data_IF_145392322679
#
_entry.id   IF_145392322679
#
_cell.length_a   1.000
_cell.length_b   1.000
_cell.length_c   1.000
_cell.angle_alpha   90.00
_cell.angle_beta   90.00
_cell.angle_gamma   90.00
#
_symmetry.space_group_name_H-M   'P 1'
#
loop_
_entity.id
_entity.type
_entity.pdbx_description
1 polymer ?
#
# COMPACT_ATOMS: atom_id res chain seq x y z
N UNK A 1 15.60 -21.98 -32.60
CA UNK A 1 16.45 -20.66 -31.84
C UNK A 1 16.10 -20.90 -30.19
N UNK A 2 16.86 -20.86 -29.33
CA UNK A 2 16.46 -21.14 -28.29
C UNK A 2 16.30 -20.38 -27.73
N UNK A 3 14.58 -19.82 -26.66
CA UNK A 3 14.31 -18.37 -25.99
C UNK A 3 15.37 -18.94 -24.72
N UNK A 4 16.50 -17.65 -24.54
CA UNK A 4 17.31 -17.47 -23.27
C UNK A 4 15.74 -17.24 -22.75
N UNK A 5 15.70 -17.96 -21.24
CA UNK A 5 14.83 -17.38 -20.27
C UNK A 5 15.54 -16.63 -19.25
N UNK A 6 15.59 -14.76 -19.92
CA UNK A 6 16.17 -13.70 -18.90
C UNK A 6 15.42 -14.11 -17.75
N UNK A 7 15.09 -14.55 -16.34
CA UNK A 7 14.61 -14.11 -15.63
C UNK A 7 15.19 -12.96 -15.08
N UNK A 8 14.62 -11.99 -15.13
CA UNK A 8 14.83 -11.09 -13.72
C UNK A 8 14.78 -11.06 -12.56
N UNK A 9 16.14 -11.02 -11.89
CA UNK A 9 15.38 -11.45 -10.23
C UNK A 9 15.95 -10.15 -9.53
N UNK A 10 15.20 -9.86 -8.44
CA UNK A 10 15.54 -9.14 -7.59
C UNK A 10 16.58 -9.31 -6.96
N UNK A 11 17.77 -8.51 -6.67
CA UNK A 11 19.08 -9.08 -6.33
C UNK A 11 19.17 -8.05 -4.45
N UNK A 12 18.89 -8.39 -3.77
CA UNK A 12 18.73 -7.23 -2.60
C UNK A 12 20.19 -7.61 -1.96
N UNK A 13 20.75 -6.96 -1.17
CA UNK A 13 21.94 -6.74 -0.29
C UNK A 13 21.33 -6.99 1.24
N UNK A 14 22.56 -7.92 1.93
CA UNK A 14 21.58 -8.23 3.18
C UNK A 14 23.22 -8.45 3.59
N UNK A 15 22.96 -7.95 4.76
CA UNK A 15 24.53 -8.33 5.60
C UNK A 15 25.77 -8.19 4.94
N UNK A 16 25.53 -7.93 3.40
CA UNK A 16 26.81 -7.03 2.50
C UNK A 16 26.78 -8.44 1.74
N UNK A 17 25.74 -9.19 1.40
CA UNK A 17 25.39 -10.46 0.63
C UNK A 17 24.68 -10.27 -0.15
N UNK A 18 24.97 -10.96 -1.38
CA UNK A 18 23.86 -10.75 -2.37
C UNK A 18 22.49 -11.80 -2.28
N UNK A 19 21.33 -11.65 -2.20
CA UNK A 19 20.70 -12.65 -2.10
C UNK A 19 19.40 -12.37 -3.14
N UNK A 20 19.00 -12.93 -4.00
CA UNK A 20 18.35 -13.89 -5.10
C UNK A 20 17.11 -13.62 -4.22
N UNK A 21 16.16 -12.52 -4.95
CA UNK A 21 14.47 -12.80 -4.42
C UNK A 21 13.86 -14.02 -5.96
N UNK A 22 13.17 -14.45 -5.50
CA UNK A 22 12.09 -15.53 -7.18
C UNK A 22 11.57 -14.27 -7.61
N UNK A 23 11.08 -14.69 -8.40
CA UNK A 23 10.24 -14.32 -9.33
C UNK A 23 9.01 -14.14 -9.16
N UNK A 24 8.04 -12.83 -9.20
CA UNK A 24 7.04 -12.89 -8.33
C UNK A 24 5.63 -13.35 -8.92
N UNK A 25 4.54 -13.59 -8.78
CA UNK A 25 3.67 -14.23 -9.41
C UNK A 25 2.80 -13.44 -10.05
N UNK A 26 1.97 -13.64 -10.71
CA UNK A 26 0.65 -12.97 -11.09
C UNK A 26 0.05 -12.36 -9.91
N UNK A 27 -0.34 -13.10 -9.25
CA UNK A 27 -1.06 -12.84 -7.94
C UNK A 27 -0.23 -11.74 -7.13
N UNK A 28 0.69 -11.84 -6.88
CA UNK A 28 1.54 -10.80 -5.88
C UNK A 28 2.00 -9.74 -6.97
N UNK A 29 2.17 -9.54 -7.89
CA UNK A 29 1.83 -8.06 -8.81
C UNK A 29 0.50 -7.74 -8.78
N UNK A 30 -0.35 -8.37 -8.81
CA UNK A 30 -2.03 -7.43 -8.99
C UNK A 30 -2.23 -6.83 -7.35
N UNK A 31 -1.77 -7.46 -6.22
CA UNK A 31 -1.68 -6.81 -5.07
C UNK A 31 -1.26 -5.80 -4.68
N UNK A 32 -0.04 -5.61 -5.50
CA UNK A 32 1.01 -4.27 -5.34
C UNK A 32 0.52 -3.61 -6.05
N UNK A 33 0.20 -3.95 -7.73
CA UNK A 33 -0.02 -3.00 -8.31
C UNK A 33 -1.73 -2.14 -8.20
N UNK A 34 -2.31 -3.02 -7.31
CA UNK A 34 -3.61 -2.11 -7.34
C UNK A 34 -3.80 -1.34 -5.81
N UNK A 35 -2.91 -2.15 -4.76
CA UNK A 35 -2.54 -1.21 -3.77
C UNK A 35 -1.77 0.06 -4.16
N UNK A 36 -0.84 -0.10 -5.27
CA UNK A 36 -0.28 1.23 -5.78
C UNK A 36 -1.24 2.28 -6.73
N UNK A 37 -2.51 2.01 -7.39
CA UNK A 37 -3.12 2.49 -7.97
C UNK A 37 -4.18 2.99 -6.92
N UNK A 38 -4.56 2.44 -5.68
CA UNK A 38 -5.37 2.55 -4.64
C UNK A 38 -4.76 4.36 -3.79
N UNK A 39 -3.71 4.00 -3.74
CA UNK A 39 -2.30 5.01 -3.04
C UNK A 39 -2.67 5.83 -3.56
N UNK A 40 -2.04 5.75 -5.01
CA UNK A 40 -1.22 7.19 -5.70
C UNK A 40 -2.62 7.91 -6.18
N UNK A 41 -3.40 7.83 -5.88
CA UNK A 41 -4.85 8.18 -6.15
C UNK A 41 -5.14 9.80 -4.98
N UNK A 42 -4.83 9.43 -4.08
CA UNK A 42 -4.65 9.75 -2.53
C UNK A 42 -3.73 10.02 -1.45
N UNK A 43 -2.32 10.05 -1.90
CA UNK A 43 -1.21 10.58 -1.16
C UNK A 43 -1.35 11.96 -1.76
N UNK A 44 -0.52 12.87 -0.90
CA UNK A 44 0.33 14.61 -1.29
C UNK A 44 1.17 14.71 -1.98
N UNK A 45 0.80 15.02 -2.86
CA UNK A 45 1.63 15.68 -4.17
C UNK A 45 3.52 15.88 -3.70
N UNK A 46 3.81 15.80 -2.40
CA UNK A 46 5.05 15.46 -2.28
C UNK A 46 5.55 14.33 -1.60
N UNK A 47 4.63 13.48 -1.98
CA UNK A 47 5.09 11.67 -2.14
C UNK A 47 4.88 10.52 -2.98
N UNK A 48 5.45 10.05 -3.20
CA UNK A 48 5.21 8.80 -4.18
C UNK A 48 5.23 7.47 -3.15
N UNK A 49 4.49 6.91 -4.48
CA UNK A 49 3.66 5.31 -4.53
C UNK A 49 5.16 4.57 -5.32
N UNK A 50 5.64 4.05 -5.31
CA UNK A 50 6.32 2.87 -5.77
C UNK A 50 6.26 1.80 -5.58
N UNK A 51 6.27 0.57 -6.66
CA UNK A 51 5.52 -0.42 -6.69
C UNK A 51 6.82 -1.57 -7.13
N UNK A 52 7.27 -2.35 -6.98
CA UNK A 52 8.42 -3.51 -7.11
C UNK A 52 9.65 -2.55 -6.75
N UNK A 53 10.00 -2.01 -5.57
CA UNK A 53 10.19 -0.83 -5.17
C UNK A 53 11.91 -1.15 -5.67
N UNK A 54 12.67 -0.09 -6.20
CA UNK A 54 13.60 0.98 -6.64
C UNK A 54 14.16 0.58 -4.90
N UNK A 55 15.52 0.33 -5.21
CA UNK A 55 16.75 0.44 -4.38
C UNK A 55 16.78 1.16 -3.10
N UNK A 56 16.09 0.01 -1.63
CA UNK A 56 16.13 1.15 -0.71
C UNK A 56 17.51 1.15 0.07
N UNK A 57 18.04 1.96 0.04
CA UNK A 57 19.22 1.78 0.56
C UNK A 57 19.89 2.57 2.44
N UNK A 58 19.51 1.82 3.52
CA UNK A 58 19.49 1.60 4.63
C UNK A 58 20.69 2.10 5.02
N UNK A 59 22.07 1.27 4.52
CA UNK A 59 23.39 1.53 4.65
C UNK A 59 24.34 0.62 3.57
N UNK A 60 25.51 0.97 3.95
CA UNK A 60 26.26 0.62 3.74
C UNK A 60 26.56 -1.18 3.17
N UNK A 61 26.31 -1.78 3.76
CA UNK A 61 25.52 -3.10 4.42
C UNK A 61 24.33 -3.92 3.26
N UNK A 62 23.52 -2.82 3.40
CA UNK A 62 22.08 -3.30 3.46
C UNK A 62 20.93 -2.37 2.31
N UNK A 63 20.88 -3.15 1.53
CA UNK A 63 19.71 -2.80 0.15
C UNK A 63 19.09 -3.58 0.19
N UNK A 64 17.75 -3.14 0.24
CA UNK A 64 16.28 -3.98 0.32
C UNK A 64 15.41 -2.95 -0.68
N UNK A 65 14.70 -4.09 -1.42
CA UNK A 65 13.90 -4.01 -2.65
C UNK A 65 12.55 -4.16 -2.39
N UNK A 66 11.64 -3.23 -1.44
CA UNK A 66 10.33 -3.32 -0.78
C UNK A 66 9.45 -3.89 -1.91
N UNK A 67 8.20 -4.55 -1.42
CA UNK A 67 6.90 -4.56 -2.60
C UNK A 67 6.47 -3.56 -3.12
N UNK A 68 6.40 -2.66 -1.99
CA UNK A 68 5.76 -1.18 -2.35
C UNK A 68 6.12 -0.62 -1.34
N UNK A 69 6.44 1.01 -1.76
CA UNK A 69 7.08 2.11 -0.64
C UNK A 69 6.37 3.17 -0.86
N UNK A 70 6.10 4.11 0.28
CA UNK A 70 5.25 5.62 0.02
C UNK A 70 6.53 6.11 0.85
N UNK A 71 7.21 6.72 -0.10
CA UNK A 71 8.18 8.24 0.81
C UNK A 71 8.06 9.53 -0.20
N UNK A 72 8.87 10.53 0.20
CA UNK A 72 9.09 11.46 0.11
C UNK A 72 9.34 11.71 -1.38
N UNK A 73 9.16 12.78 -1.98
CA UNK A 73 10.20 13.05 -3.57
C UNK A 73 11.23 13.30 -3.33
N UNK A 74 11.50 14.11 -2.14
CA UNK A 74 12.66 14.57 -1.90
C UNK A 74 13.54 13.34 -1.41
N UNK A 75 13.16 12.35 -1.45
CA UNK A 75 13.79 10.79 -0.55
C UNK A 75 14.57 10.08 -1.75
N UNK A 76 13.97 10.35 -2.78
CA UNK A 76 14.56 9.55 -4.44
C UNK A 76 15.45 10.42 -5.17
N UNK A 77 16.51 9.72 -5.02
CA UNK A 77 17.70 9.98 -6.25
C UNK A 77 17.33 10.11 -7.64
N UNK A 78 18.47 10.46 -8.37
CA UNK A 78 18.29 10.79 -9.77
C UNK A 78 18.57 9.11 -10.14
N UNK A 79 18.76 8.15 -9.83
CA UNK A 79 19.15 6.23 -10.03
C UNK A 79 17.66 5.82 -9.89
N UNK A 80 16.49 6.48 -9.58
CA UNK A 80 15.92 5.80 -8.63
C UNK A 80 16.67 4.81 -7.47
N UNK A 81 16.54 5.57 -6.54
CA UNK A 81 16.86 5.11 -5.39
C UNK A 81 16.54 5.81 -4.06
N UNK A 82 15.86 5.16 -3.22
CA UNK A 82 14.99 5.59 -1.70
C UNK A 82 16.36 5.83 -0.90
N UNK A 83 16.71 6.77 -0.26
CA UNK A 83 17.92 6.96 0.73
C UNK A 83 17.33 7.46 2.05
N UNK A 84 16.05 8.37 2.16
CA UNK A 84 15.29 9.00 3.27
C UNK A 84 14.82 7.48 3.61
N UNK A 85 13.55 7.87 4.73
CA UNK A 85 13.13 7.33 5.33
C UNK A 85 11.52 6.80 4.91
N UNK A 86 11.24 5.79 3.84
CA UNK A 86 9.62 5.90 3.77
C UNK A 86 8.60 5.89 5.20
N UNK A 87 7.43 6.13 4.97
CA UNK A 87 6.07 6.38 5.85
C UNK A 87 5.65 4.97 5.49
N UNK A 88 5.36 4.44 4.90
CA UNK A 88 5.27 3.37 4.55
C UNK A 88 5.55 2.10 3.87
N UNK A 89 6.02 0.39 3.81
CA UNK A 89 6.41 -0.31 3.10
C UNK A 89 4.86 -1.57 3.18
N UNK A 90 4.96 -1.76 2.19
CA UNK A 90 4.24 -3.53 2.06
C UNK A 90 5.33 -4.31 1.54
N UNK A 91 5.26 -5.54 2.41
CA UNK A 91 5.74 -6.62 1.95
C UNK A 91 4.75 -8.06 1.24
N UNK A 92 4.62 -8.37 0.27
CA UNK A 92 3.48 -9.43 -0.04
C UNK A 92 4.52 -10.75 0.12
N UNK A 93 4.54 -11.95 1.17
CA UNK A 93 5.17 -12.98 0.96
C UNK A 93 4.59 -13.73 0.29
N UNK A 94 5.29 -14.72 0.02
CA UNK A 94 5.20 -15.98 -1.00
C UNK A 94 5.84 -17.45 -0.15
N UNK A 95 5.73 -18.59 -0.72
CA UNK A 95 6.23 -19.95 -0.16
C UNK A 95 8.26 -19.14 -0.60
N UNK A 96 8.18 -18.59 -1.43
CA UNK A 96 10.10 -18.76 -1.67
C UNK A 96 10.66 -17.90 -0.43
N UNK A 97 10.15 -17.06 0.34
CA UNK A 97 11.21 -16.39 1.24
C UNK A 97 10.88 -16.62 3.06
N UNK A 98 12.22 -16.83 2.94
CA UNK A 98 13.06 -17.28 4.11
C UNK A 98 12.27 -16.80 5.35
N UNK A 99 12.01 -17.54 6.74
CA UNK A 99 11.32 -16.73 8.09
C UNK A 99 12.79 -16.09 8.25
N UNK A 100 13.93 -16.11 8.12
CA UNK A 100 15.26 -15.68 8.51
C UNK A 100 15.24 -14.21 7.61
N UNK A 101 15.12 -13.97 6.13
CA UNK A 101 14.85 -13.16 5.42
C UNK A 101 14.07 -12.18 5.94
N UNK A 102 12.76 -12.45 6.04
CA UNK A 102 11.59 -11.65 6.71
C UNK A 102 11.74 -11.51 8.09
N UNK A 103 12.31 -11.64 9.24
CA UNK A 103 13.07 -11.27 10.21
C UNK A 103 13.72 -10.05 10.09
N UNK A 104 15.19 -10.23 9.57
CA UNK A 104 15.55 -9.77 9.09
C UNK A 104 15.19 -7.89 8.84
N UNK A 105 14.89 -8.16 7.51
CA UNK A 105 13.74 -7.15 6.62
C UNK A 105 12.97 -6.40 7.85
N UNK A 106 12.36 -6.85 8.50
CA UNK A 106 11.18 -6.07 9.93
C UNK A 106 12.25 -5.37 10.87
N UNK A 107 13.35 -6.16 11.01
CA UNK A 107 14.41 -5.54 12.20
C UNK A 107 14.97 -4.20 12.01
N UNK A 108 15.43 -4.17 10.28
CA UNK A 108 15.88 -2.83 9.69
C UNK A 108 15.30 -1.88 9.30
N UNK A 109 13.53 -2.31 9.21
CA UNK A 109 12.50 -1.24 8.53
C UNK A 109 12.37 -0.91 10.11
N UNK A 110 12.41 -1.61 11.66
CA UNK A 110 12.01 -0.83 12.58
C UNK A 110 12.93 0.14 12.92
N UNK A 111 14.67 -0.35 13.10
CA UNK A 111 15.48 0.30 12.92
C UNK A 111 15.06 2.01 12.25
N UNK A 112 15.34 1.44 10.70
CA UNK A 112 15.24 2.95 10.31
C UNK A 112 14.01 3.79 10.62
N UNK A 113 12.87 3.24 11.50
CA UNK A 113 12.01 4.06 11.69
C UNK A 113 10.60 4.63 10.62
N UNK A 114 10.67 3.28 10.21
CA UNK A 114 9.71 3.43 9.00
C UNK A 114 8.21 3.12 9.62
N UNK A 115 6.91 4.30 9.47
CA UNK A 115 5.92 4.43 10.50
C UNK A 115 4.68 3.48 10.44
N UNK A 116 4.54 2.69 8.90
CA UNK A 116 4.11 1.76 9.12
C UNK A 116 4.01 0.33 8.66
N UNK A 117 4.23 -0.70 8.55
CA UNK A 117 4.35 -1.38 7.86
C UNK A 117 3.66 -2.60 7.90
N UNK A 118 3.01 -3.45 6.54
CA UNK A 118 2.11 -4.17 6.11
C UNK A 118 3.03 -5.52 6.09
N UNK A 119 2.08 -6.41 6.38
CA UNK A 119 2.82 -8.20 5.30
C UNK A 119 1.56 -8.72 5.14
N UNK A 120 1.59 -9.07 4.05
CA UNK A 120 0.37 -9.98 3.63
C UNK A 120 1.41 -11.22 3.12
N UNK A 121 0.89 -12.23 3.48
CA UNK A 121 0.91 -13.47 2.87
C UNK A 121 -0.35 -14.39 2.09
N UNK A 122 -0.28 -14.06 0.53
CA UNK A 122 -1.70 -14.20 0.13
C UNK A 122 -1.53 -15.67 -0.49
N UNK A 123 -0.62 -16.35 0.20
CA UNK A 123 -0.84 -18.29 -0.17
C UNK A 123 -0.99 -18.51 1.12
N UNK A 124 -0.72 -18.31 2.33
CA UNK A 124 -0.89 -18.78 3.45
C UNK A 124 -2.22 -18.01 4.23
N UNK A 125 -2.42 -16.84 3.30
CA UNK A 125 -3.80 -15.98 3.52
C UNK A 125 -4.21 -15.14 4.80
N UNK A 126 -2.98 -14.96 5.65
CA UNK A 126 -2.52 -13.95 6.55
C UNK A 126 -1.86 -12.51 5.92
N UNK A 127 -2.91 -11.45 6.84
CA UNK A 127 -2.00 -9.92 7.77
C UNK A 127 -1.33 -9.81 8.75
N UNK A 128 0.20 -9.33 8.69
CA UNK A 128 0.37 -8.41 10.35
C UNK A 128 0.72 -6.66 9.97
N UNK A 129 0.35 -6.02 10.51
CA UNK A 129 -0.29 -4.44 10.15
C UNK A 129 0.67 -3.99 11.38
N UNK A 130 1.52 -2.83 11.11
CA UNK A 130 2.34 -2.60 12.21
C UNK A 130 2.61 -1.02 12.22
N UNK A 131 2.40 -0.21 12.98
CA UNK A 131 3.02 0.78 13.76
C UNK A 131 4.51 1.03 14.53
N UNK A 132 4.90 2.28 14.30
CA UNK A 132 6.25 2.21 14.81
C UNK A 132 6.10 3.52 15.84
N UNK A 133 5.66 2.57 17.49
CA UNK A 133 5.60 3.65 18.88
C UNK A 133 6.89 3.56 19.42
N UNK A 134 7.45 4.64 19.49
CA UNK A 134 8.54 4.71 20.66
C UNK A 134 9.84 4.03 19.58
N UNK A 135 9.92 3.88 18.74
CA UNK A 135 11.11 3.32 17.88
C UNK A 135 11.23 2.00 17.73
N UNK A 136 9.93 0.86 18.41
CA UNK A 136 9.50 -0.03 18.00
C UNK A 136 8.35 -0.17 17.52
N UNK A 137 8.00 -1.57 16.46
CA UNK A 137 7.02 -2.39 15.93
C UNK A 137 5.90 -2.93 16.61
N UNK A 138 4.92 -2.18 16.81
CA UNK A 138 3.90 -2.70 17.63
C UNK A 138 2.89 -3.21 16.58
N UNK A 139 2.23 -4.23 17.20
CA UNK A 139 1.50 -4.92 16.23
C UNK A 139 -0.02 -4.46 16.48
N UNK A 140 -0.28 -3.77 15.13
CA UNK A 140 -1.79 -3.03 15.29
C UNK A 140 -2.81 -3.66 15.03
N UNK A 141 -2.97 -5.06 14.19
CA UNK A 141 -3.90 -6.21 13.70
C UNK A 141 -3.12 -6.91 12.90
N UNK A 142 -3.82 -8.08 13.44
CA UNK A 142 -3.34 -9.49 12.21
C UNK A 142 -4.45 -10.15 12.22
N UNK A 143 -4.52 -10.87 11.28
CA UNK A 143 -5.93 -11.96 10.84
C UNK A 143 -5.46 -12.90 9.32
N UNK A 144 -6.64 -13.82 9.33
CA UNK A 144 -6.63 -14.32 8.27
C UNK A 144 -7.50 -13.53 7.14
N UNK A 145 -7.72 -13.92 6.48
CA UNK A 145 -8.27 -12.69 5.67
C UNK A 145 -9.03 -13.51 4.68
N UNK A 146 -9.79 -13.79 5.88
CA UNK A 146 -11.69 -14.62 5.34
C UNK A 146 -12.86 -13.68 5.50
N UNK A 147 -12.71 -12.42 6.04
CA UNK A 147 -13.54 -11.55 5.90
C UNK A 147 -13.27 -10.12 5.80
N UNK A 148 -13.94 -8.86 5.38
CA UNK A 148 -12.95 -8.20 5.21
C UNK A 148 -12.45 -7.43 6.67
N UNK A 149 -11.57 -6.75 6.35
CA UNK A 149 -10.37 -6.64 7.23
C UNK A 149 -9.90 -4.86 7.28
N UNK A 150 -10.25 -3.99 7.55
CA UNK A 150 -10.03 -2.53 7.39
C UNK A 150 -8.81 -2.04 8.28
N UNK A 151 -8.00 -1.31 7.99
CA UNK A 151 -6.51 -1.02 8.02
C UNK A 151 -6.62 0.57 8.12
N UNK A 152 -6.38 1.12 9.23
CA UNK A 152 -5.94 2.69 8.68
C UNK A 152 -4.77 3.17 8.58
N UNK A 153 -4.13 3.06 7.31
CA UNK A 153 -2.94 3.92 6.60
C UNK A 153 -2.86 5.38 7.06
N UNK A 154 -2.17 6.06 7.68
CA UNK A 154 -1.81 7.49 8.07
C UNK A 154 -2.53 8.39 6.89
N UNK A 155 -1.95 7.63 6.24
CA UNK A 155 -2.00 8.94 4.70
C UNK A 155 -2.75 9.04 3.81
N UNK A 156 -3.90 7.77 4.27
CA UNK A 156 -5.20 8.24 3.53
C UNK A 156 -6.19 8.54 4.45
N UNK A 157 -7.51 8.98 3.44
CA UNK A 157 -8.55 9.53 4.87
C UNK A 157 -9.52 8.54 4.56
N UNK A 158 -9.19 7.53 4.30
CA UNK A 158 -10.53 5.49 4.50
C UNK A 158 -9.72 4.70 4.95
N UNK A 159 -10.31 4.05 5.32
CA UNK A 159 -9.58 2.80 5.74
C UNK A 159 -9.61 1.65 4.46
N UNK A 160 -8.29 0.72 4.80
CA UNK A 160 -8.16 -0.35 3.67
C UNK A 160 -8.65 -1.77 3.97
N UNK A 161 -9.34 -1.73 3.47
CA UNK A 161 -9.91 -3.26 3.43
C UNK A 161 -9.03 -4.04 2.47
N UNK A 162 -7.95 -4.89 3.61
CA UNK A 162 -7.20 -6.05 2.93
C UNK A 162 -7.68 -7.36 2.51
N UNK A 163 -9.47 -7.20 2.57
CA UNK A 163 -9.78 -9.04 2.22
C UNK A 163 -10.29 -8.50 0.39
N UNK A 164 -10.72 -7.63 0.35
CA UNK A 164 -10.87 -6.75 -0.76
C UNK A 164 -9.62 -6.40 -1.99
N UNK A 165 -8.69 -5.97 -1.27
CA UNK A 165 -7.41 -6.12 -1.78
C UNK A 165 -6.89 -7.08 -2.14
N UNK A 166 -6.58 -8.40 -1.49
CA UNK A 166 -5.78 -9.03 -1.90
C UNK A 166 -6.99 -10.61 -2.47
N UNK A 167 -7.99 -10.44 -2.43
CA UNK A 167 -9.15 -11.43 -2.89
C UNK A 167 -9.92 -11.07 -4.13
N UNK A 168 -10.35 -9.89 -4.04
CA UNK A 168 -10.95 -8.73 -5.40
C UNK A 168 -10.16 -7.86 -5.86
N UNK A 169 -8.66 -8.09 -5.81
CA UNK A 169 -7.78 -7.03 -6.32
C UNK A 169 -8.14 -5.94 -6.70
N UNK A 170 -9.17 -5.10 -5.15
CA UNK A 170 -9.35 -3.55 -4.87
C UNK A 170 -10.55 -3.47 -5.27
N UNK A 171 -11.15 -4.01 -6.33
CA UNK A 171 -12.15 -3.64 -7.12
C UNK A 171 -13.73 -2.83 -6.27
N UNK A 172 -13.46 -3.28 -5.11
CA UNK A 172 -14.95 -2.29 -4.07
C UNK A 172 -14.25 -0.90 -3.90
N UNK A 173 -12.40 -0.78 -3.26
CA UNK A 173 -12.06 -0.21 -3.01
C UNK A 173 -12.37 1.51 -4.01
N UNK A 174 -12.07 0.62 -5.10
CA UNK A 174 -11.36 1.46 -6.32
C UNK A 174 -13.02 1.75 -6.80
N UNK A 175 -14.17 1.11 -7.06
CA UNK A 175 -15.67 1.59 -6.82
C UNK A 175 -15.97 3.14 -6.17
N UNK A 176 -15.44 2.53 -4.86
CA UNK A 176 -15.92 3.64 -3.28
C UNK A 176 -15.14 5.01 -3.88
N UNK A 177 -13.67 4.92 -4.63
CA UNK A 177 -13.07 5.74 -4.89
C UNK A 177 -13.62 6.81 -6.41
N UNK A 178 -14.16 6.16 -7.29
CA UNK A 178 -14.46 6.35 -8.45
C UNK A 178 -15.83 7.29 -7.92
N UNK A 179 -17.05 6.27 -7.27
CA UNK A 179 -17.91 7.43 -6.67
C UNK A 179 -17.68 8.40 -5.81
N UNK A 180 -16.71 8.95 -5.59
CA UNK A 180 -16.11 9.87 -4.56
C UNK A 180 -15.60 10.72 -5.69
N UNK A 181 -14.79 10.40 -6.59
CA UNK A 181 -14.61 11.37 -7.75
C UNK A 181 -15.71 11.78 -8.76
N UNK A 182 -16.84 11.30 -8.54
CA UNK A 182 -18.11 11.51 -9.84
C UNK A 182 -18.32 12.76 -8.54
N UNK A 183 -19.12 12.32 -7.56
CA UNK A 183 -19.23 12.79 -6.67
C UNK A 183 -18.81 14.24 -6.49
N UNK A 184 -17.75 14.53 -6.25
CA UNK A 184 -16.67 16.20 -5.79
C UNK A 184 -17.11 16.14 -7.72
N UNK A 185 -17.04 15.81 -8.82
CA UNK A 185 -17.10 16.83 -10.02
C UNK A 185 -18.63 17.21 -10.14
N UNK A 186 -19.56 16.46 -9.66
CA UNK A 186 -20.90 16.80 -9.57
C UNK A 186 -21.28 18.04 -8.64
N UNK A 187 -20.48 18.52 -7.89
CA UNK A 187 -20.62 18.91 -6.31
C UNK A 187 -21.63 20.21 -6.27
N UNK A 188 -21.70 20.94 -7.64
CA UNK A 188 -22.52 21.69 -7.74
C UNK A 188 -24.19 21.84 -8.32
N UNK A 189 -24.06 20.60 -8.41
CA UNK A 189 -25.54 19.92 -9.72
C UNK A 189 -26.45 19.65 -7.72
N UNK A 190 -25.44 18.99 -7.45
CA UNK A 190 -26.07 17.98 -6.25
C UNK A 190 -26.05 18.46 -4.98
N UNK A 191 -25.69 20.12 -4.85
CA UNK A 191 -25.38 20.92 -3.64
C UNK A 191 -26.57 20.88 -2.62
N UNK A 192 -27.78 20.98 -3.40
CA UNK A 192 -28.90 21.11 -2.84
C UNK A 192 -30.29 19.84 -2.87
N UNK A 193 -29.68 18.97 -2.89
CA UNK A 193 -30.29 17.79 -3.32
C UNK A 193 -30.01 16.59 -1.78
N UNK A 194 -30.78 15.93 -1.07
CA UNK A 194 -31.00 15.19 0.00
C UNK A 194 -29.95 13.79 -0.56
N UNK A 195 -29.02 13.49 0.61
CA UNK A 195 -28.52 11.99 -0.35
C UNK A 195 -28.99 11.12 -0.36
N UNK A 196 -30.62 11.23 -0.37
CA UNK A 196 -31.36 9.93 -0.95
C UNK A 196 -31.41 10.54 -2.22
N UNK A 197 -31.92 11.65 -2.73
CA UNK A 197 -32.25 12.05 -3.75
C UNK A 197 -31.11 11.92 -4.91
N UNK A 198 -30.06 11.76 -4.28
CA UNK A 198 -28.59 12.02 -5.28
C UNK A 198 -28.57 10.79 -5.45
N UNK A 199 -28.53 9.59 -4.04
CA UNK A 199 -28.38 8.09 -4.55
C UNK A 199 -29.32 7.36 -5.60
N UNK A 200 -30.49 8.05 -5.97
CA UNK A 200 -31.18 7.08 -6.62
C UNK A 200 -31.11 7.76 -7.78
N UNK A 201 -30.48 9.52 -8.03
CA UNK A 201 -30.29 9.70 -9.56
C UNK A 201 -28.98 9.04 -10.10
N UNK A 202 -27.40 8.93 -9.31
CA UNK A 202 -26.56 8.53 -9.40
C UNK A 202 -26.23 7.09 -9.35
N UNK A 203 -26.94 6.40 -8.83
CA UNK A 203 -26.68 4.78 -8.40
C UNK A 203 -25.56 5.16 -7.27
N UNK A 204 -25.21 5.87 -6.76
CA UNK A 204 -23.94 5.93 -5.87
C UNK A 204 -24.94 5.31 -4.37
N UNK A 205 -24.21 4.83 -3.50
CA UNK A 205 -24.01 4.39 -2.31
C UNK A 205 -24.37 5.50 -1.48
N UNK A 206 -25.33 5.09 -0.39
CA UNK A 206 -26.07 6.91 0.73
C UNK A 206 -24.58 7.09 1.62
N UNK A 207 -23.82 6.12 2.16
CA UNK A 207 -22.67 5.60 2.83
C UNK A 207 -21.74 6.74 1.84
N UNK A 208 -21.38 6.57 1.31
CA UNK A 208 -20.11 7.08 0.07
C UNK A 208 -20.72 8.71 0.10
N UNK A 209 -21.89 9.07 -0.32
CA UNK A 209 -22.50 10.34 -0.45
C UNK A 209 -22.50 10.75 0.90
N UNK A 210 -22.87 10.32 1.98
CA UNK A 210 -22.48 11.00 3.57
C UNK A 210 -21.16 11.25 3.96
N UNK A 211 -20.67 10.41 3.31
CA UNK A 211 -19.04 10.58 3.77
C UNK A 211 -18.19 11.13 2.96
N UNK A 212 -18.23 11.38 1.89
CA UNK A 212 -17.69 12.58 0.67
C UNK A 212 -18.44 13.86 1.12
N UNK A 213 -19.61 14.15 1.55
CA UNK A 213 -20.22 15.33 2.24
C UNK A 213 -19.94 15.84 3.68
N UNK A 214 -19.68 14.78 4.49
CA UNK A 214 -18.95 14.84 5.66
C UNK A 214 -17.75 15.84 5.94
N UNK A 215 -16.75 14.82 4.92
CA UNK A 215 -15.63 15.12 4.76
C UNK A 215 -15.07 16.95 4.36
N UNK A 216 -16.40 17.50 3.51
CA UNK A 216 -16.73 19.04 3.05
C UNK A 216 -16.59 19.96 4.56
N UNK A 217 -17.28 19.33 5.26
CA UNK A 217 -17.77 20.00 6.51
C UNK A 217 -16.46 20.47 7.46
N UNK A 218 -15.47 19.50 7.47
CA UNK A 218 -14.37 19.52 8.16
C UNK A 218 -13.14 20.06 7.50
N UNK A 219 -13.62 20.54 6.07
CA UNK A 219 -12.58 21.29 5.73
C UNK A 219 -13.14 22.27 5.61
N UNK A 220 -13.60 23.19 6.13
CA UNK A 220 -14.08 24.57 6.46
C UNK A 220 -13.81 25.23 8.04
N UNK A 221 -13.19 24.22 8.72
CA UNK A 221 -13.01 25.39 9.83
C UNK A 221 -11.12 25.04 10.12
#
# INVERSE_FOLDING_TARGET
>A
MGAYDYYEYKIEIIDGKEVMQASPTATHHYIIANLLSIIDRKIDNKCKVLGDSVDFILNENNTYIPDLTVCKQSDITDGARITGTPKFILEVWSKGNKESERTKKIEQYEQKGIKQFLEIDYVENWFKFHNLVEGKFELQSSGELIKPYYIQLNFLDFELDLYDLVHNYGEETKRYLNDENALCSMKAFIKDLDDKTVSEKTGIPLQTIQKVRGKKNDSRN
#
